data_IF_139381608599
#
_entry.id   IF_139381608599
#
_cell.length_a   1.000
_cell.length_b   1.000
_cell.length_c   1.000
_cell.angle_alpha   90.00
_cell.angle_beta   90.00
_cell.angle_gamma   90.00
#
_symmetry.space_group_name_H-M   'P 1'
#
loop_
_entity.id
_entity.type
_entity.pdbx_description
1 polymer ?
#
# COMPACT_ATOMS: atom_id res chain seq x y z
N UNK A 1 5.13 59.96 16.28
CA UNK A 1 6.02 60.01 15.73
C UNK A 1 7.24 59.18 16.89
N UNK A 2 7.30 58.08 16.52
CA UNK A 2 7.63 57.02 16.74
C UNK A 2 6.97 55.22 16.55
N UNK A 3 7.58 54.73 15.31
CA UNK A 3 7.21 53.18 15.78
C UNK A 3 7.93 53.08 14.69
N UNK A 4 8.87 53.10 13.16
CA UNK A 4 9.02 52.46 12.21
C UNK A 4 10.81 52.51 12.33
N UNK A 5 11.03 51.30 13.38
CA UNK A 5 12.96 50.91 13.37
C UNK A 5 12.84 49.88 13.51
N UNK A 6 12.20 48.88 13.91
CA UNK A 6 12.32 47.04 13.68
C UNK A 6 11.70 46.47 12.87
N UNK A 7 11.21 46.63 11.64
CA UNK A 7 10.96 45.39 10.57
C UNK A 7 12.58 45.24 10.03
N UNK A 8 13.78 45.86 10.34
CA UNK A 8 14.54 45.33 9.66
C UNK A 8 15.60 44.53 10.34
N UNK A 9 15.51 43.99 11.72
CA UNK A 9 16.30 43.37 12.31
C UNK A 9 15.57 41.99 12.71
N UNK A 10 14.23 41.03 11.76
CA UNK A 10 13.59 39.93 11.99
C UNK A 10 14.52 38.98 11.52
N UNK A 11 15.31 37.81 11.97
CA UNK A 11 16.07 37.06 11.45
C UNK A 11 15.12 36.06 10.90
N UNK A 12 13.75 36.11 10.76
CA UNK A 12 12.42 35.69 9.99
C UNK A 12 12.74 36.09 8.45
N UNK A 13 12.42 37.41 7.96
CA UNK A 13 12.59 38.33 6.81
C UNK A 13 13.90 37.59 6.05
N UNK A 14 14.97 37.74 6.73
CA UNK A 14 16.43 37.51 5.71
C UNK A 14 15.97 35.77 5.92
N UNK A 15 15.47 35.18 6.63
CA UNK A 15 15.93 34.05 6.16
C UNK A 15 15.28 33.02 5.10
N UNK A 16 13.72 33.95 5.03
CA UNK A 16 12.47 33.97 3.69
C UNK A 16 13.45 34.21 2.57
N UNK A 17 14.07 35.30 2.47
CA UNK A 17 14.53 35.79 1.18
C UNK A 17 15.82 34.98 0.93
N UNK A 18 16.75 34.50 1.25
CA UNK A 18 17.37 33.25 1.22
C UNK A 18 16.97 32.05 0.46
N UNK A 19 15.54 31.89 0.61
CA UNK A 19 15.01 30.52 0.03
C UNK A 19 14.20 30.90 -1.26
N UNK A 20 14.44 32.20 -1.37
CA UNK A 20 14.05 32.69 -3.00
C UNK A 20 15.00 33.18 -4.01
N UNK A 21 16.56 32.52 -3.95
CA UNK A 21 17.27 32.49 -4.56
C UNK A 21 17.95 31.19 -5.47
N UNK A 22 17.12 30.41 -4.97
CA UNK A 22 17.10 28.94 -5.96
C UNK A 22 16.17 28.90 -6.77
N UNK A 23 17.15 29.87 -7.75
CA UNK A 23 16.33 29.95 -8.97
C UNK A 23 15.34 29.04 -9.34
N UNK A 24 14.10 29.50 -10.11
CA UNK A 24 12.95 28.99 -10.89
C UNK A 24 12.66 27.75 -11.29
N UNK A 25 14.20 27.04 -12.19
CA UNK A 25 14.55 25.89 -11.87
C UNK A 25 14.29 24.93 -10.82
N UNK A 26 14.87 24.90 -9.41
CA UNK A 26 14.55 24.19 -8.43
C UNK A 26 13.04 24.10 -8.59
N UNK A 27 12.23 25.21 -8.00
CA UNK A 27 11.13 24.77 -7.93
C UNK A 27 10.25 24.18 -9.00
N UNK A 28 10.82 24.37 -10.26
CA UNK A 28 9.66 23.92 -11.64
C UNK A 28 10.84 22.38 -11.26
N UNK A 29 11.41 21.29 -11.11
CA UNK A 29 12.10 20.59 -10.12
C UNK A 29 11.42 19.74 -9.39
N UNK A 30 10.56 20.74 -8.34
CA UNK A 30 10.16 20.34 -7.14
C UNK A 30 8.58 19.99 -7.40
N UNK A 31 8.24 20.93 -8.31
CA UNK A 31 6.70 20.77 -8.63
C UNK A 31 6.51 20.09 -10.05
N UNK A 32 7.61 19.51 -10.29
CA UNK A 32 7.20 17.96 -11.50
C UNK A 32 8.60 17.07 -11.20
N UNK A 33 8.54 17.07 -10.02
CA UNK A 33 9.51 15.81 -9.22
C UNK A 33 9.05 14.72 -9.63
N UNK A 34 8.22 13.98 -9.62
CA UNK A 34 6.97 13.34 -9.42
C UNK A 34 7.22 12.29 -11.01
N UNK A 35 7.05 13.53 -12.16
CA UNK A 35 6.98 13.37 -13.40
C UNK A 35 8.42 12.54 -14.28
N UNK A 36 9.30 13.39 -13.28
CA UNK A 36 10.72 13.19 -13.73
C UNK A 36 11.19 12.13 -13.05
N UNK A 37 10.86 12.13 -11.75
CA UNK A 37 11.12 10.84 -11.51
C UNK A 37 10.45 9.51 -11.81
N UNK A 38 9.12 9.29 -12.92
CA UNK A 38 9.03 8.50 -13.40
C UNK A 38 9.22 8.26 -14.97
N UNK A 39 10.10 9.51 -15.43
CA UNK A 39 10.22 9.68 -16.63
C UNK A 39 12.64 8.51 -16.03
N UNK A 40 12.84 9.06 -15.46
CA UNK A 40 13.96 8.51 -14.95
C UNK A 40 14.24 7.15 -14.83
N UNK A 41 13.30 6.65 -14.11
CA UNK A 41 12.75 5.26 -14.00
C UNK A 41 12.58 4.53 -14.69
N UNK A 42 12.02 5.02 -16.24
CA UNK A 42 11.71 4.14 -17.02
C UNK A 42 12.58 4.13 -17.87
N UNK A 43 13.58 5.21 -17.64
CA UNK A 43 15.13 5.05 -18.61
C UNK A 43 15.93 4.33 -17.87
N UNK A 44 15.99 4.24 -16.52
CA UNK A 44 16.54 2.93 -15.97
C UNK A 44 16.45 1.49 -16.09
N UNK A 45 14.78 1.18 -16.20
CA UNK A 45 14.67 -0.03 -16.92
C UNK A 45 14.01 -0.49 -17.56
N UNK A 46 14.59 0.72 -19.01
CA UNK A 46 14.93 0.54 -20.12
C UNK A 46 16.46 -0.46 -20.17
N UNK A 47 17.41 0.47 -19.50
CA UNK A 47 18.77 -0.17 -19.88
C UNK A 47 19.31 -1.86 -19.12
N UNK A 48 18.57 -1.72 -17.63
CA UNK A 48 18.59 -3.49 -17.02
C UNK A 48 17.64 -3.94 -18.18
N UNK A 49 16.46 -4.06 -18.69
CA UNK A 49 15.96 -4.65 -19.55
C UNK A 49 15.26 -4.42 -20.42
N UNK A 50 16.44 -4.59 -21.50
CA UNK A 50 15.92 -3.82 -22.94
C UNK A 50 14.95 -4.71 -23.39
N UNK A 51 14.21 -5.61 -23.59
CA UNK A 51 12.89 -6.81 -23.71
C UNK A 51 11.72 -6.08 -22.68
N UNK A 52 11.76 -5.27 -21.72
CA UNK A 52 10.86 -4.43 -21.12
C UNK A 52 9.73 -3.68 -21.78
N UNK A 53 9.92 -3.44 -23.00
CA UNK A 53 8.81 -2.36 -23.98
C UNK A 53 8.48 -3.42 -25.21
N UNK A 54 8.90 -4.43 -24.70
CA UNK A 54 8.06 -5.18 -26.20
C UNK A 54 6.80 -5.55 -25.96
N UNK A 55 6.21 -5.81 -26.63
CA UNK A 55 4.42 -6.32 -26.59
C UNK A 55 4.62 -7.71 -25.42
N UNK A 56 4.76 -8.58 -25.63
CA UNK A 56 4.72 -9.74 -24.76
C UNK A 56 4.56 -9.32 -22.90
N UNK A 57 5.65 -8.85 -23.16
CA UNK A 57 6.43 -8.06 -21.57
C UNK A 57 5.46 -7.51 -20.94
N UNK A 58 4.98 -6.03 -21.74
CA UNK A 58 3.86 -5.12 -21.27
C UNK A 58 2.48 -5.78 -20.70
N UNK A 59 1.82 -6.81 -22.47
CA UNK A 59 1.51 -7.51 -21.31
C UNK A 59 0.94 -8.87 -20.28
N UNK A 60 2.44 -9.52 -19.94
CA UNK A 60 2.75 -9.78 -18.73
C UNK A 60 2.96 -8.88 -17.44
N UNK A 61 3.46 -7.66 -17.44
CA UNK A 61 3.06 -6.79 -16.47
C UNK A 61 1.80 -6.05 -16.49
N UNK A 62 1.57 -5.68 -17.11
CA UNK A 62 0.09 -5.63 -16.77
C UNK A 62 -0.58 -6.78 -16.38
N UNK A 63 -0.92 -7.69 -17.05
CA UNK A 63 -1.67 -9.03 -16.44
C UNK A 63 -1.33 -9.07 -14.90
N UNK A 64 -0.29 -9.43 -14.50
CA UNK A 64 0.28 -9.55 -13.54
C UNK A 64 0.31 -7.96 -12.09
N UNK A 65 0.47 -6.81 -12.82
CA UNK A 65 0.16 -5.64 -12.27
C UNK A 65 -1.50 -5.67 -11.37
N UNK A 66 -2.36 -5.94 -12.96
CA UNK A 66 -3.84 -5.93 -12.70
C UNK A 66 -4.55 -7.21 -11.93
N UNK A 67 -3.80 -7.81 -11.69
CA UNK A 67 -4.56 -9.25 -10.72
C UNK A 67 -4.26 -8.86 -9.42
N UNK A 68 -2.70 -8.10 -8.79
CA UNK A 68 -2.93 -7.68 -8.11
C UNK A 68 -3.25 -6.07 -7.25
N UNK A 69 -4.01 -5.46 -8.21
CA UNK A 69 -4.82 -4.00 -7.82
C UNK A 69 -5.39 -3.96 -7.31
N UNK A 70 -6.96 -5.02 -7.48
CA UNK A 70 -8.04 -5.66 -7.32
C UNK A 70 -7.74 -5.30 -5.42
N UNK A 71 -6.15 -6.70 -5.37
CA UNK A 71 -6.33 -6.74 -3.57
C UNK A 71 -5.82 -6.07 -2.77
N UNK A 72 -4.70 -4.92 -3.59
CA UNK A 72 -4.07 -3.73 -2.85
C UNK A 72 -5.16 -2.61 -2.42
N UNK A 73 -6.37 -2.68 -3.75
CA UNK A 73 -7.19 -1.48 -3.60
C UNK A 73 -8.33 -2.01 -2.32
N UNK A 74 -8.13 -3.27 -1.89
CA UNK A 74 -9.35 -3.43 -1.07
C UNK A 74 -8.65 -3.58 0.24
N UNK A 75 -7.18 -4.00 0.54
CA UNK A 75 -6.14 -3.43 2.10
C UNK A 75 -6.18 -2.09 1.92
N UNK A 76 -6.33 -0.97 0.78
CA UNK A 76 -5.96 0.21 0.83
C UNK A 76 -7.40 0.71 1.40
N UNK A 77 -8.62 0.11 1.21
CA UNK A 77 -10.15 1.22 1.90
C UNK A 77 -9.88 0.41 2.95
N UNK A 78 -10.04 -0.71 3.45
CA UNK A 78 -9.90 -1.72 4.79
C UNK A 78 -8.90 -0.58 5.37
N UNK A 79 -7.79 -0.12 5.19
CA UNK A 79 -6.62 1.02 6.18
C UNK A 79 -7.64 2.64 6.17
N UNK A 80 -7.99 2.88 5.31
CA UNK A 80 -8.55 4.20 5.06
C UNK A 80 -9.86 4.25 6.18
N UNK A 81 -10.76 3.40 5.23
CA UNK A 81 -12.41 3.17 6.80
C UNK A 81 -11.91 3.19 8.03
N UNK A 82 -10.69 2.57 8.63
CA UNK A 82 -10.66 1.86 9.94
C UNK A 82 -9.64 2.64 10.47
N UNK A 83 -8.93 3.40 9.91
CA UNK A 83 -7.98 4.62 10.00
C UNK A 83 -6.85 3.90 10.86
N UNK A 84 -5.96 3.58 10.05
CA UNK A 84 -4.62 2.90 10.62
C UNK A 84 -4.26 1.62 11.51
N UNK A 85 -5.89 1.18 11.82
CA UNK A 85 -6.14 0.09 12.64
C UNK A 85 -4.63 -0.94 11.98
N UNK A 86 -3.86 -1.14 13.11
CA UNK A 86 -3.08 -2.65 12.79
C UNK A 86 -3.51 -3.67 12.74
N UNK A 87 -4.60 -4.08 13.33
CA UNK A 87 -5.57 -4.94 13.98
C UNK A 87 -6.29 -5.73 12.58
N UNK A 88 -6.24 -4.69 11.20
CA UNK A 88 -6.75 -5.25 10.44
C UNK A 88 -5.81 -6.49 9.08
N UNK A 89 -4.59 -5.90 9.28
CA UNK A 89 -3.74 -6.58 8.68
C UNK A 89 -3.34 -7.94 9.35
N UNK A 90 -3.05 -8.14 10.54
CA UNK A 90 -3.75 -9.53 11.70
C UNK A 90 -4.39 -9.94 11.64
N UNK A 91 -5.54 -9.80 10.97
CA UNK A 91 -7.14 -10.78 10.87
C UNK A 91 -7.34 -11.10 9.68
N UNK A 92 -6.61 -10.24 8.40
CA UNK A 92 -5.90 -11.22 7.23
C UNK A 92 -4.86 -11.51 7.05
N UNK A 93 -4.26 -11.80 7.73
CA UNK A 93 -2.87 -12.53 8.12
C UNK A 93 -3.37 -14.06 8.31
N UNK A 94 -4.53 -13.81 9.30
CA UNK A 94 -5.09 -15.22 9.83
C UNK A 94 -5.80 -15.71 9.43
N UNK A 95 -6.76 -15.09 8.87
CA UNK A 95 -7.51 -15.41 7.53
C UNK A 95 -6.72 -16.16 6.21
N UNK A 96 -5.82 -16.28 5.87
CA UNK A 96 -4.49 -15.89 4.98
C UNK A 96 -3.62 -17.55 5.18
N UNK A 97 -3.70 -17.30 6.23
CA UNK A 97 -3.30 -18.69 7.02
C UNK A 97 -3.89 -20.03 6.97
N UNK A 98 -5.24 -19.34 7.53
CA UNK A 98 -6.45 -20.46 7.80
C UNK A 98 -7.18 -20.98 6.13
N UNK A 99 -6.90 -19.97 5.24
CA UNK A 99 -7.54 -20.05 3.82
C UNK A 99 -5.65 -21.27 3.20
N UNK A 100 -4.66 -20.43 3.27
CA UNK A 100 -3.54 -21.56 3.12
C UNK A 100 -4.38 -23.04 3.55
N UNK A 101 -4.00 -23.63 4.75
CA UNK A 101 -4.26 -24.74 5.27
C UNK A 101 -5.22 -25.19 4.63
N UNK A 102 -6.21 -24.71 4.70
CA UNK A 102 -7.74 -25.78 4.51
C UNK A 102 -7.06 -26.14 2.45
N UNK A 103 -6.55 -25.17 1.95
CA UNK A 103 -6.06 -24.98 0.57
C UNK A 103 -4.93 -26.34 0.16
N UNK A 104 -4.54 -26.86 0.99
CA UNK A 104 -3.62 -27.68 0.71
C UNK A 104 -3.73 -28.75 -0.98
N UNK A 105 -2.72 -28.64 -1.53
CA UNK A 105 -2.52 -29.64 -2.60
C UNK A 105 -1.81 -30.94 -2.12
N UNK A 106 -3.02 -31.82 -3.20
CA UNK A 106 -2.84 -33.19 -3.08
C UNK A 106 -1.58 -33.85 -3.09
N UNK A 107 -0.65 -33.02 -3.32
CA UNK A 107 1.30 -33.65 -3.84
C UNK A 107 1.67 -32.21 -3.02
N UNK A 108 1.52 -31.92 -1.73
CA UNK A 108 2.63 -31.19 -0.50
C UNK A 108 3.00 -32.22 0.45
N UNK A 109 4.34 -32.58 0.33
CA UNK A 109 4.96 -33.66 1.46
C UNK A 109 4.83 -33.62 2.81
N UNK A 110 4.47 -32.17 3.27
CA UNK A 110 4.21 -31.78 4.14
C UNK A 110 2.59 -31.14 4.98
N UNK A 111 2.13 -32.06 4.46
CA UNK A 111 0.33 -31.77 4.99
C UNK A 111 0.02 -31.76 6.40
N UNK A 112 -0.46 -30.20 6.80
CA UNK A 112 -0.86 -30.05 8.50
C UNK A 112 -2.46 -30.86 8.39
N UNK A 113 -2.82 -31.58 7.65
CA UNK A 113 -4.17 -32.05 7.38
C UNK A 113 -3.96 -33.39 6.64
N UNK A 114 -3.53 -34.29 7.09
CA UNK A 114 -3.13 -35.47 5.96
C UNK A 114 -4.43 -36.07 5.13
N UNK A 115 -5.62 -36.32 5.45
CA UNK A 115 -6.94 -36.88 5.87
C UNK A 115 -7.83 -35.99 4.27
N UNK A 116 -7.19 -34.60 4.48
CA UNK A 116 -8.49 -33.68 3.72
C UNK A 116 -7.88 -34.11 1.91
N UNK A 117 -8.96 -34.57 1.41
CA UNK A 117 -9.41 -34.54 0.32
C UNK A 117 -9.73 -33.09 -0.51
N UNK A 118 -9.07 -32.56 -1.78
CA UNK A 118 -9.13 -31.56 -2.41
C UNK A 118 -10.61 -30.60 -2.48
N UNK A 119 -11.04 -29.80 -1.30
CA UNK A 119 -12.22 -29.51 -0.91
C UNK A 119 -12.09 -27.90 -2.08
N UNK A 120 -13.16 -28.04 -2.42
CA UNK A 120 -13.32 -27.26 -4.07
C UNK A 120 -13.27 -25.45 -3.22
N UNK A 121 -12.38 -24.85 -3.96
CA UNK A 121 -12.01 -23.61 -3.32
C UNK A 121 -13.05 -22.24 -3.27
N UNK A 122 -14.09 -22.53 -3.81
CA UNK A 122 -15.78 -21.94 -3.09
C UNK A 122 -15.73 -21.93 -1.88
N UNK A 123 -15.81 -22.97 -1.45
CA UNK A 123 -16.07 -23.64 0.30
C UNK A 123 -14.98 -23.01 1.03
N UNK A 124 -13.53 -22.89 0.54
CA UNK A 124 -12.76 -22.70 1.62
C UNK A 124 -13.02 -21.06 1.58
N UNK A 125 -13.19 -20.22 0.27
CA UNK A 125 -12.80 -18.93 0.45
C UNK A 125 -14.46 -18.35 1.05
N UNK A 126 -15.59 -19.06 0.86
CA UNK A 126 -16.78 -18.96 2.01
C UNK A 126 -16.67 -18.74 3.82
N UNK A 127 -16.43 -20.05 3.91
CA UNK A 127 -15.46 -20.24 5.45
C UNK A 127 -14.74 -19.04 5.52
N UNK A 128 -13.46 -19.03 5.33
CA UNK A 128 -12.44 -18.35 5.69
C UNK A 128 -13.01 -16.81 5.95
N UNK A 129 -13.80 -16.32 5.03
CA UNK A 129 -14.49 -15.00 4.80
C UNK A 129 -15.40 -15.26 5.94
N UNK A 130 -16.17 -16.04 6.40
CA UNK A 130 -17.24 -16.15 7.82
C UNK A 130 -16.07 -15.71 9.02
N UNK A 131 -15.22 -16.50 9.11
CA UNK A 131 -14.74 -16.69 9.99
C UNK A 131 -13.80 -15.04 10.70
N UNK A 132 -13.32 -14.70 9.42
CA UNK A 132 -12.48 -13.66 9.59
C UNK A 132 -13.55 -12.13 9.75
N UNK A 133 -14.63 -12.35 9.05
CA UNK A 133 -15.91 -11.10 9.28
C UNK A 133 -16.32 -11.47 10.73
N UNK A 134 -16.63 -13.01 11.21
CA UNK A 134 -16.51 -12.63 12.47
C UNK A 134 -16.04 -12.44 13.69
N UNK A 135 -14.34 -12.36 13.55
CA UNK A 135 -13.14 -11.96 14.31
C UNK A 135 -12.60 -10.61 13.62
N UNK A 136 -13.25 -10.28 12.75
CA UNK A 136 -13.17 -8.81 12.84
C UNK A 136 -14.38 -7.53 13.34
N UNK A 137 -15.23 -8.48 13.50
CA UNK A 137 -16.61 -7.50 13.96
C UNK A 137 -16.57 -7.65 15.19
N UNK A 138 -15.92 -8.59 16.02
CA UNK A 138 -15.57 -8.59 17.54
C UNK A 138 -14.59 -7.23 17.52
N UNK A 139 -13.76 -7.87 17.28
CA UNK A 139 -12.73 -6.80 17.13
C UNK A 139 -13.18 -5.38 17.25
N UNK A 140 -13.83 -4.69 15.95
CA UNK A 140 -14.57 -3.39 15.90
C UNK A 140 -15.43 -3.30 16.52
N UNK A 141 -16.16 -3.97 16.78
CA UNK A 141 -17.27 -3.99 18.34
C UNK A 141 -16.38 -3.26 19.62
N UNK A 142 -14.97 -4.62 19.96
CA UNK A 142 -14.80 -4.22 21.01
C UNK A 142 -13.93 -2.82 20.71
N UNK A 143 -13.64 -2.18 19.61
CA UNK A 143 -12.70 -0.72 19.61
C UNK A 143 -13.48 0.35 19.73
N UNK A 144 -14.82 -0.32 19.09
CA UNK A 144 -15.94 1.59 19.19
C UNK A 144 -16.73 0.73 20.16
N UNK A 145 -16.59 0.56 21.11
CA UNK A 145 -17.29 0.44 22.11
C UNK A 145 -16.24 0.59 23.80
N UNK A 146 -15.25 0.40 23.87
CA UNK A 146 -14.43 0.94 24.60
C UNK A 146 -13.63 2.12 24.73
N UNK A 147 -13.82 2.52 23.25
CA UNK A 147 -12.65 4.22 23.30
C UNK A 147 -10.99 3.59 23.57
N UNK A 148 -10.74 2.86 23.76
CA UNK A 148 -9.25 2.31 23.73
C UNK A 148 -8.46 2.96 22.77
N UNK A 149 -7.80 4.46 23.16
CA UNK A 149 -7.20 4.84 22.10
C UNK A 149 -5.80 3.66 21.99
#
# INVERSE_FOLDING_TARGET
MAENHNEFNDPNNTAKKKINYKGNWTEFLINNLLYIFIIVAIVIIQIMRPRFLSVPSIINIISLSAANLPIALGIAGCIILTGTDLSAGRIVGLVACVSASLLQSNGYANKMFPDLATMPVYVVILLVLAIGGLIGFINGFCTSKFHLH
#
